data_IF_483335365023
#
_entry.id   IF_483335365023
#
_cell.length_a   1.000
_cell.length_b   1.000
_cell.length_c   1.000
_cell.angle_alpha   90.00
_cell.angle_beta   90.00
_cell.angle_gamma   90.00
#
_symmetry.space_group_name_H-M   'P 1'
#
loop_
_entity.id
_entity.type
_entity.pdbx_description
1 polymer ?
#
# COMPACT_ATOMS: atom_id res chain seq x y z
N UNK A 1 10.23 41.51 22.99
CA UNK A 1 10.07 42.52 23.71
C UNK A 1 9.68 43.91 22.98
N UNK A 2 8.25 43.40 23.09
CA UNK A 2 7.47 43.97 22.33
C UNK A 2 7.20 45.68 23.21
N UNK A 3 6.91 46.79 22.32
CA UNK A 3 6.92 47.94 23.62
C UNK A 3 5.30 48.38 23.72
N UNK A 4 4.89 47.87 25.36
CA UNK A 4 3.56 48.07 25.76
C UNK A 4 3.49 49.96 25.69
N UNK A 5 3.12 50.58 24.89
CA UNK A 5 2.62 52.12 25.16
C UNK A 5 1.45 52.36 24.16
N UNK A 6 0.40 51.29 24.90
CA UNK A 6 -0.97 51.84 23.89
C UNK A 6 -1.66 52.78 25.41
N UNK A 7 -1.43 53.93 25.54
CA UNK A 7 -2.19 54.77 26.15
C UNK A 7 -3.94 55.24 25.96
N UNK A 8 -4.46 53.94 25.42
CA UNK A 8 -5.52 53.73 24.71
C UNK A 8 -6.49 52.59 25.35
N UNK A 9 -7.56 52.25 25.05
CA UNK A 9 -8.59 51.01 25.79
C UNK A 9 -8.28 50.33 24.18
N UNK A 10 -7.39 48.75 24.51
CA UNK A 10 -7.28 48.17 23.22
C UNK A 10 -8.05 47.31 23.47
N UNK A 11 -9.30 47.55 22.57
CA UNK A 11 -10.46 46.58 22.01
C UNK A 11 -10.13 45.00 22.21
N UNK A 12 -8.69 45.10 21.33
CA UNK A 12 -8.26 43.49 20.96
C UNK A 12 -8.11 42.67 22.20
N UNK A 13 -7.51 43.86 23.28
CA UNK A 13 -6.78 42.54 24.41
C UNK A 13 -7.73 42.88 25.50
N UNK A 14 -8.94 43.34 25.57
CA UNK A 14 -10.29 43.36 26.32
C UNK A 14 -11.23 41.81 25.18
N UNK A 15 -11.21 41.58 24.35
CA UNK A 15 -11.79 40.48 23.78
C UNK A 15 -10.73 39.43 24.28
N UNK A 16 -9.34 39.02 24.25
CA UNK A 16 -8.73 38.59 25.16
C UNK A 16 -8.75 38.29 26.29
N UNK A 17 -8.87 38.89 26.99
CA UNK A 17 -9.16 38.90 28.56
C UNK A 17 -10.18 37.88 28.69
N UNK A 18 -11.64 37.84 28.26
CA UNK A 18 -12.38 37.61 28.09
C UNK A 18 -12.52 36.29 27.80
N UNK A 19 -11.61 35.73 26.75
CA UNK A 19 -11.51 34.32 26.13
C UNK A 19 -10.45 33.78 27.27
N UNK A 20 -9.95 34.71 28.19
CA UNK A 20 -9.24 34.13 29.02
C UNK A 20 -7.46 33.53 28.39
N UNK A 21 -7.33 34.18 27.04
CA UNK A 21 -6.53 34.09 26.04
C UNK A 21 -5.13 35.03 26.74
N UNK A 22 -4.87 35.46 27.77
CA UNK A 22 -3.75 36.27 27.96
C UNK A 22 -3.00 35.55 28.78
N UNK A 23 -1.68 35.86 29.08
CA UNK A 23 -0.56 35.94 29.62
C UNK A 23 -1.11 36.61 31.10
N UNK A 24 -0.42 35.74 32.15
CA UNK A 24 -0.35 36.83 33.45
C UNK A 24 0.00 38.05 33.56
N UNK A 25 1.11 38.13 32.91
CA UNK A 25 1.43 39.58 32.90
C UNK A 25 1.05 40.38 31.99
N UNK A 26 -0.25 40.38 31.36
CA UNK A 26 -0.96 41.10 30.38
C UNK A 26 -2.47 40.95 31.53
N UNK A 27 -2.75 39.79 31.87
CA UNK A 27 -3.83 40.01 33.03
C UNK A 27 -3.31 40.73 34.19
N UNK A 28 -2.69 40.48 34.78
CA UNK A 28 -2.25 41.58 35.68
C UNK A 28 -2.44 42.93 35.19
N UNK A 29 -2.03 43.51 34.05
CA UNK A 29 -2.06 44.80 33.46
C UNK A 29 -3.28 45.16 32.95
N UNK A 30 -4.04 44.34 32.45
CA UNK A 30 -5.78 44.62 32.49
C UNK A 30 -6.19 44.65 33.36
N UNK A 31 -6.39 43.89 34.80
CA UNK A 31 -7.20 44.20 35.90
C UNK A 31 -6.62 45.42 36.47
N UNK A 32 -5.59 45.99 36.45
CA UNK A 32 -5.27 47.45 36.88
C UNK A 32 -5.82 48.55 36.11
N UNK A 33 -5.75 47.80 34.65
CA UNK A 33 -6.41 48.95 34.31
C UNK A 33 -8.04 49.17 34.18
N UNK A 34 -8.63 48.18 34.34
CA UNK A 34 -10.28 47.87 34.30
C UNK A 34 -10.65 48.79 36.14
N UNK A 35 -9.55 48.63 36.95
CA UNK A 35 -9.79 49.58 37.80
C UNK A 35 -9.25 50.88 37.80
N UNK A 36 -9.02 51.29 36.78
CA UNK A 36 -9.18 52.64 36.22
C UNK A 36 -9.92 53.31 35.45
N UNK A 37 -10.45 52.09 34.70
CA UNK A 37 -11.14 52.69 33.17
C UNK A 37 -12.88 52.18 33.24
N UNK A 38 -13.30 53.57 33.74
CA UNK A 38 -14.99 53.07 33.04
C UNK A 38 -15.52 52.40 32.21
N UNK A 39 -14.89 52.84 31.30
CA UNK A 39 -15.01 52.34 29.81
C UNK A 39 -15.12 50.90 29.82
N UNK A 40 -14.36 50.36 29.70
CA UNK A 40 -13.76 48.78 29.37
C UNK A 40 -14.14 48.01 30.94
N UNK A 41 -14.28 48.65 31.77
CA UNK A 41 -15.57 47.92 32.76
C UNK A 41 -17.22 47.66 32.16
N UNK A 42 -17.47 49.22 31.43
CA UNK A 42 -19.08 48.73 30.75
C UNK A 42 -18.71 47.99 29.86
N UNK A 43 -18.27 47.65 29.39
CA UNK A 43 -17.91 47.29 27.74
C UNK A 43 -17.91 45.32 28.55
N UNK A 44 -16.54 45.24 29.58
CA UNK A 44 -16.75 44.15 30.12
C UNK A 44 -18.22 43.02 30.89
N UNK A 45 -19.05 44.48 31.58
CA UNK A 45 -20.09 43.99 32.25
C UNK A 45 -21.10 43.88 30.99
N UNK A 46 -21.11 44.58 29.66
CA UNK A 46 -21.95 44.17 28.96
C UNK A 46 -21.92 42.92 28.25
N UNK A 47 -20.23 42.67 27.49
CA UNK A 47 -19.95 41.10 27.27
C UNK A 47 -20.53 39.96 28.26
N UNK A 48 -20.14 40.34 29.71
CA UNK A 48 -20.25 39.02 30.67
C UNK A 48 -22.11 38.87 30.75
N UNK A 49 -22.52 39.97 30.95
CA UNK A 49 -24.41 40.27 30.81
C UNK A 49 -24.82 39.34 29.77
N UNK A 50 -24.22 39.81 28.53
CA UNK A 50 -24.71 39.12 27.01
C UNK A 50 -24.89 37.31 26.89
N UNK A 51 -23.39 37.11 27.63
CA UNK A 51 -22.56 35.83 27.52
C UNK A 51 -23.53 34.85 28.78
N UNK A 52 -23.64 35.32 30.07
CA UNK A 52 -25.01 34.65 30.48
C UNK A 52 -26.20 34.83 29.92
N UNK A 53 -26.80 35.96 29.34
CA UNK A 53 -27.95 35.69 29.12
C UNK A 53 -28.27 34.54 27.66
N UNK A 54 -27.51 34.75 26.78
CA UNK A 54 -26.90 33.48 25.79
C UNK A 54 -26.66 31.91 26.51
N UNK A 55 -26.08 31.74 27.46
CA UNK A 55 -25.74 30.41 27.92
C UNK A 55 -27.19 30.44 28.54
N UNK A 56 -27.81 30.53 29.66
CA UNK A 56 -29.02 30.20 29.93
C UNK A 56 -29.61 30.36 29.13
N UNK A 57 -30.09 31.04 27.62
CA UNK A 57 -31.03 30.82 26.74
C UNK A 57 -30.52 29.10 26.13
N UNK A 58 -28.99 28.97 25.68
CA UNK A 58 -28.56 27.50 25.01
C UNK A 58 -29.19 26.46 26.51
N UNK A 59 -28.94 26.83 27.37
CA UNK A 59 -28.82 25.67 28.50
C UNK A 59 -30.58 25.54 28.61
N UNK A 60 -31.50 26.45 28.80
CA UNK A 60 -32.78 26.30 28.47
C UNK A 60 -33.31 25.41 27.49
N UNK A 61 -32.85 25.58 26.04
CA UNK A 61 -33.11 24.81 24.75
C UNK A 61 -32.38 23.41 24.82
N UNK A 62 -31.73 23.37 25.61
CA UNK A 62 -30.28 22.33 25.82
C UNK A 62 -31.49 21.16 26.50
N UNK A 63 -32.08 21.79 27.78
CA UNK A 63 -32.53 20.87 28.85
C UNK A 63 -33.93 20.01 28.29
N UNK A 64 -34.70 21.31 27.04
CA UNK A 64 -35.54 20.32 26.77
C UNK A 64 -35.25 19.33 25.08
N UNK A 65 -34.27 19.55 25.15
CA UNK A 65 -33.90 18.41 24.30
C UNK A 65 -32.67 17.03 24.27
N UNK A 66 -33.54 15.80 24.35
CA UNK A 66 -33.12 14.82 24.61
C UNK A 66 -32.36 14.09 24.15
N UNK A 67 -30.87 14.10 24.56
CA UNK A 67 -29.35 13.46 23.79
C UNK A 67 -29.29 12.30 23.76
N UNK A 68 -30.16 11.62 24.83
CA UNK A 68 -30.32 10.21 25.06
C UNK A 68 -30.12 9.55 23.62
N UNK A 69 -31.17 9.49 22.51
CA UNK A 69 -31.43 9.36 21.27
C UNK A 69 -29.91 9.44 20.68
N UNK A 70 -29.59 10.29 20.61
CA UNK A 70 -27.79 10.53 19.86
C UNK A 70 -26.66 9.79 20.62
N UNK A 71 -26.96 9.98 21.94
CA UNK A 71 -25.78 9.40 22.02
C UNK A 71 -25.67 7.77 22.22
N UNK A 72 -27.01 7.49 22.51
CA UNK A 72 -27.13 6.06 22.29
C UNK A 72 -26.75 5.53 20.83
N UNK A 73 -26.83 6.51 19.52
CA UNK A 73 -26.44 6.30 18.25
C UNK A 73 -25.21 5.82 17.86
N UNK A 74 -24.28 7.30 18.80
CA UNK A 74 -23.03 7.95 18.69
C UNK A 74 -22.35 5.83 19.33
N UNK A 75 -22.91 5.64 20.43
CA UNK A 75 -22.07 4.40 20.67
C UNK A 75 -22.36 3.49 20.03
N UNK A 76 -23.75 3.34 19.94
CA UNK A 76 -24.11 2.27 18.60
C UNK A 76 -22.67 2.04 17.84
N UNK A 77 -22.57 3.09 17.00
CA UNK A 77 -22.03 3.40 15.71
C UNK A 77 -20.38 3.00 15.82
N UNK A 78 -19.98 3.51 17.55
CA UNK A 78 -18.61 3.23 17.46
C UNK A 78 -18.58 2.24 17.84
N UNK A 79 -19.55 1.28 18.87
CA UNK A 79 -18.92 -0.57 19.17
C UNK A 79 -18.99 -1.00 17.46
N UNK A 80 -20.21 -0.86 16.57
CA UNK A 80 -20.59 -1.38 15.60
C UNK A 80 -19.20 -1.31 14.49
N UNK A 81 -18.41 -0.13 14.60
CA UNK A 81 -16.81 0.13 14.19
C UNK A 81 -15.66 -0.67 14.57
N UNK A 82 -15.53 -0.61 15.79
CA UNK A 82 -14.59 -1.63 16.54
C UNK A 82 -15.15 -3.10 16.23
N UNK A 83 -16.38 -3.60 16.63
CA UNK A 83 -16.60 -4.96 16.80
C UNK A 83 -16.24 -5.26 14.58
N UNK A 84 -16.41 -4.53 13.94
CA UNK A 84 -15.79 -4.48 12.36
C UNK A 84 -14.43 -4.95 12.53
N UNK A 85 -13.83 -3.68 12.65
CA UNK A 85 -12.65 -4.08 13.03
C UNK A 85 -11.84 -5.27 13.71
N UNK A 86 -12.67 -6.07 14.19
CA UNK A 86 -11.82 -7.28 14.94
C UNK A 86 -12.26 -8.54 14.38
N UNK A 87 -12.82 -8.32 13.19
CA UNK A 87 -13.07 -10.01 12.11
C UNK A 87 -11.80 -10.36 12.19
N UNK A 88 -11.63 -12.09 11.74
CA UNK A 88 -10.42 -12.83 11.84
C UNK A 88 -9.49 -12.15 10.69
N UNK A 89 -8.82 -11.35 11.22
CA UNK A 89 -7.67 -10.69 10.37
C UNK A 89 -6.49 -12.15 10.37
N UNK A 90 -6.28 -12.67 11.25
CA UNK A 90 -5.13 -13.62 11.83
C UNK A 90 -5.06 -14.58 10.93
N UNK A 91 -6.04 -15.10 10.55
CA UNK A 91 -6.67 -16.48 9.69
C UNK A 91 -6.26 -16.14 8.20
N UNK A 92 -6.77 -14.75 7.76
CA UNK A 92 -6.52 -14.26 6.56
C UNK A 92 -4.73 -13.42 6.08
N UNK A 93 -4.23 -13.41 6.83
CA UNK A 93 -2.84 -12.86 7.24
C UNK A 93 -2.13 -14.63 7.04
N UNK A 94 -2.20 -15.27 7.96
CA UNK A 94 -1.48 -16.42 8.03
C UNK A 94 -1.36 -17.16 6.14
N UNK A 95 -3.02 -17.51 5.53
CA UNK A 95 -3.40 -17.59 4.54
C UNK A 95 -2.65 -17.24 3.34
N UNK A 96 -1.57 -15.61 3.83
CA UNK A 96 -1.15 -14.89 2.73
C UNK A 96 0.55 -15.47 2.60
N UNK A 97 0.96 -15.94 3.34
CA UNK A 97 2.26 -16.29 3.41
C UNK A 97 2.39 -18.16 3.19
N UNK A 98 1.04 -18.65 3.69
CA UNK A 98 1.44 -20.49 3.26
C UNK A 98 1.17 -20.57 1.61
N UNK A 99 0.44 -19.63 0.82
CA UNK A 99 0.67 -20.26 -0.47
C UNK A 99 1.45 -20.19 -1.21
N UNK A 100 2.49 -18.67 -1.05
CA UNK A 100 3.31 -18.72 -1.56
C UNK A 100 4.67 -19.68 -0.65
N UNK A 101 4.83 -19.64 -0.20
CA UNK A 101 5.55 -20.88 0.96
C UNK A 101 5.38 -22.53 0.38
N UNK A 102 3.99 -22.94 0.20
CA UNK A 102 3.70 -23.98 -0.21
C UNK A 102 4.33 -23.78 -1.85
N UNK A 103 3.96 -23.18 -2.39
CA UNK A 103 4.60 -22.97 -4.17
C UNK A 103 6.19 -23.36 -3.95
N UNK A 104 6.78 -22.62 -3.14
CA UNK A 104 8.25 -22.53 -3.65
C UNK A 104 8.67 -24.15 -2.72
N UNK A 105 7.86 -24.38 -1.71
CA UNK A 105 8.59 -26.25 -1.34
C UNK A 105 7.81 -27.17 -2.26
N UNK A 106 6.96 -27.24 -3.03
CA UNK A 106 6.59 -27.55 -4.57
C UNK A 106 7.94 -27.95 -5.41
N UNK A 107 8.19 -26.12 -5.77
CA UNK A 107 9.21 -26.35 -6.80
C UNK A 107 10.49 -26.56 -6.73
N UNK A 108 11.17 -26.26 -4.90
CA UNK A 108 12.04 -26.94 -4.29
C UNK A 108 12.40 -28.48 -4.76
N UNK A 109 11.08 -29.53 -4.07
CA UNK A 109 10.98 -30.70 -4.16
C UNK A 109 10.61 -30.88 -5.52
N UNK A 110 10.12 -30.58 -6.66
CA UNK A 110 10.58 -30.72 -8.09
C UNK A 110 11.56 -30.57 -8.73
N UNK A 111 12.66 -29.98 -8.50
CA UNK A 111 13.99 -29.38 -9.07
C UNK A 111 14.27 -30.94 -8.46
N UNK A 112 14.51 -30.70 -6.91
CA UNK A 112 15.46 -31.45 -6.46
C UNK A 112 15.23 -32.63 -6.38
N UNK A 113 13.87 -33.50 -6.70
CA UNK A 113 13.62 -34.46 -7.42
C UNK A 113 13.88 -34.96 -8.74
N UNK A 114 13.83 -34.06 -10.01
CA UNK A 114 14.16 -34.21 -11.19
C UNK A 114 15.55 -34.05 -11.49
N UNK A 115 16.14 -33.40 -10.56
CA UNK A 115 17.83 -33.50 -10.68
C UNK A 115 18.70 -34.80 -10.16
N UNK A 116 17.85 -35.39 -8.72
CA UNK A 116 18.30 -36.34 -8.31
C UNK A 116 18.26 -37.74 -8.77
N UNK A 117 17.13 -37.89 -9.16
CA UNK A 117 15.96 -38.90 -9.78
C UNK A 117 15.77 -39.67 -11.13
N UNK A 118 15.86 -38.39 -11.71
CA UNK A 118 16.50 -38.79 -13.46
C UNK A 118 17.59 -38.58 -13.31
N UNK A 119 17.82 -39.96 -13.36
CA UNK A 119 19.28 -40.62 -14.03
C UNK A 119 19.35 -40.33 -15.57
N UNK A 120 19.96 -39.22 -16.00
CA UNK A 120 20.33 -39.23 -17.40
C UNK A 120 21.09 -40.29 -17.76
N UNK A 121 20.73 -41.31 -18.04
CA UNK A 121 21.04 -42.73 -18.31
C UNK A 121 22.35 -42.15 -19.78
N UNK A 122 22.79 -43.19 -19.97
CA UNK A 122 23.87 -42.43 -21.09
C UNK A 122 23.06 -41.77 -22.46
N UNK A 123 23.36 -40.99 -23.29
CA UNK A 123 22.42 -40.84 -24.20
C UNK A 123 22.63 -41.69 -25.33
N UNK A 124 21.19 -42.46 -25.51
CA UNK A 124 21.12 -43.52 -26.34
C UNK A 124 20.94 -43.13 -27.67
N UNK A 125 21.86 -43.76 -28.74
CA UNK A 125 22.01 -43.17 -30.17
C UNK A 125 20.88 -43.10 -30.86
N UNK A 126 20.48 -41.98 -31.32
CA UNK A 126 19.47 -41.47 -31.88
C UNK A 126 18.71 -42.08 -33.08
N UNK A 127 19.93 -42.74 -33.94
CA UNK A 127 19.30 -43.63 -35.20
C UNK A 127 20.43 -44.69 -35.16
N UNK A 128 20.33 -45.85 -35.40
CA UNK A 128 20.95 -46.93 -36.01
C UNK A 128 20.33 -46.70 -37.66
N UNK A 129 21.23 -46.47 -38.50
CA UNK A 129 21.01 -47.02 -40.15
C UNK A 129 21.49 -47.80 -40.47
N UNK A 130 20.09 -48.54 -41.12
CA UNK A 130 20.87 -49.90 -41.17
C UNK A 130 21.34 -50.44 -42.87
N UNK A 131 20.99 -49.24 -43.55
CA UNK A 131 21.61 -49.13 -45.12
C UNK A 131 21.40 -48.53 -46.03
N UNK A 132 21.76 -48.24 -46.54
CA UNK A 132 21.96 -46.60 -47.87
C UNK A 132 22.17 -47.60 -49.41
N UNK A 133 20.95 -46.96 -49.59
CA UNK A 133 20.56 -47.85 -51.33
C UNK A 133 20.50 -46.29 -52.37
N UNK A 134 21.31 -46.21 -53.25
CA UNK A 134 21.33 -45.41 -54.08
C UNK A 134 23.17 -45.48 -55.05
N UNK A 135 23.12 -44.82 -56.20
CA UNK A 135 24.02 -44.68 -57.22
C UNK A 135 25.09 -43.71 -56.72
N UNK A 136 25.76 -43.88 -55.12
CA UNK A 136 26.30 -42.69 -54.69
C UNK A 136 27.82 -43.61 -55.38
N UNK A 137 29.05 -42.23 -55.51
CA UNK A 137 30.39 -42.54 -55.58
C UNK A 137 31.26 -42.55 -54.60
N UNK A 138 30.84 -42.28 -53.40
CA UNK A 138 31.58 -42.04 -52.17
C UNK A 138 30.98 -41.38 -50.50
N UNK A 139 31.01 -42.25 -50.18
CA UNK A 139 30.56 -41.89 -48.66
C UNK A 139 31.71 -42.10 -47.33
N UNK A 140 31.86 -40.45 -46.60
CA UNK A 140 32.66 -40.91 -45.56
C UNK A 140 31.82 -40.53 -44.37
N UNK A 141 32.41 -41.28 -43.02
CA UNK A 141 31.82 -41.53 -42.09
C UNK A 141 32.64 -40.55 -41.11
N UNK A 142 32.17 -39.64 -40.22
CA UNK A 142 32.85 -39.21 -39.25
C UNK A 142 32.03 -39.34 -38.19
N UNK A 143 33.48 -40.17 -37.17
CA UNK A 143 32.89 -40.10 -35.33
C UNK A 143 33.67 -38.69 -34.53
N UNK A 144 32.93 -37.80 -34.04
CA UNK A 144 33.60 -37.02 -33.01
C UNK A 144 33.86 -37.95 -31.68
N UNK A 145 35.12 -37.61 -31.48
CA UNK A 145 35.70 -38.62 -30.15
C UNK A 145 34.86 -38.44 -28.40
N UNK A 146 34.12 -36.57 -28.56
CA UNK A 146 33.90 -36.43 -27.34
C UNK A 146 32.18 -36.92 -27.13
N UNK A 147 31.46 -36.60 -28.21
CA UNK A 147 29.87 -36.93 -28.27
C UNK A 147 29.75 -37.82 -28.62
N UNK A 148 30.44 -38.89 -29.70
CA UNK A 148 30.01 -40.14 -30.17
C UNK A 148 28.73 -39.72 -31.39
N UNK A 149 28.70 -38.61 -31.79
CA UNK A 149 27.62 -38.54 -32.24
C UNK A 149 28.59 -38.76 -34.05
N UNK A 150 27.85 -39.42 -34.86
CA UNK A 150 28.15 -40.24 -36.49
C UNK A 150 27.52 -39.10 -37.28
N UNK A 151 28.41 -38.43 -37.78
CA UNK A 151 27.86 -37.48 -39.09
C UNK A 151 28.64 -38.44 -40.52
N UNK A 152 27.47 -38.47 -41.32
CA UNK A 152 27.16 -39.47 -42.67
C UNK A 152 27.47 -38.11 -43.93
N UNK A 153 28.40 -38.11 -44.57
CA UNK A 153 28.22 -37.23 -45.56
C UNK A 153 28.81 -37.70 -46.80
N UNK A 154 27.75 -38.11 -47.82
CA UNK A 154 27.37 -38.28 -49.00
C UNK A 154 27.50 -37.48 -49.84
N UNK A 155 28.18 -37.53 -51.18
CA UNK A 155 28.17 -36.39 -52.75
C UNK A 155 26.88 -37.33 -53.52
N UNK A 156 25.86 -37.13 -54.14
CA UNK A 156 25.19 -37.36 -55.27
C UNK A 156 25.93 -36.73 -56.96
N UNK A 157 25.79 -37.10 -57.38
CA UNK A 157 26.27 -36.47 -59.29
C UNK A 157 24.68 -36.24 -59.76
N UNK A 158 24.57 -35.03 -60.12
CA UNK A 158 23.03 -34.87 -60.46
C UNK A 158 23.02 -35.86 -61.69
N UNK A 159 21.98 -36.84 -61.64
CA UNK A 159 21.42 -37.04 -62.97
C UNK A 159 21.25 -36.16 -64.45
N UNK A 160 22.02 -35.78 -65.16
CA UNK A 160 22.46 -35.10 -66.03
C UNK A 160 21.51 -36.26 -67.31
N UNK A 161 20.04 -36.13 -67.87
CA UNK A 161 19.54 -36.91 -68.45
C UNK A 161 18.01 -36.37 -68.60
N UNK A 162 17.57 -35.81 -69.26
CA UNK A 162 15.99 -36.19 -70.06
C UNK A 162 15.38 -35.01 -69.95
N UNK A 163 15.91 -33.47 -70.90
CA UNK A 163 14.99 -32.72 -71.04
C UNK A 163 15.25 -32.85 -72.73
N UNK A 164 15.05 -33.03 -73.57
CA UNK A 164 14.48 -33.36 -74.78
C UNK A 164 13.45 -34.15 -75.51
N UNK A 165 12.34 -32.93 -75.29
CA UNK A 165 11.29 -32.58 -76.02
C UNK A 165 10.82 -33.33 -77.12
N UNK A 166 9.11 -33.63 -76.58
CA UNK A 166 8.23 -34.00 -77.55
C UNK A 166 8.23 -33.62 -78.90
N UNK A 167 7.83 -34.11 -80.36
CA UNK A 167 7.49 -34.18 -81.12
C UNK A 167 6.16 -35.06 -81.66
#
# INVERSE_FOLDING_TARGET
>A
MTNIQSNGCDDALLVRYLDGDLDNDEKKWMEDHLQCCKTCRRQLAFFSDFSQDFRDHVQRQTDQVDFTPIEKEAINKALRQRYHKRGPSSFFASLKFAVPAAAVACLLLFFGYTRFMVDHGPAQPSAIINSFTGSMTSVMIFETPETRQTILWYNEEPDTESEHNAT
#
